data_IF_176683645058
#
_entry.id   IF_176683645058
#
_cell.length_a   1.000
_cell.length_b   1.000
_cell.length_c   1.000
_cell.angle_alpha   90.00
_cell.angle_beta   90.00
_cell.angle_gamma   90.00
#
_symmetry.space_group_name_H-M   'P 1'
#
loop_
_entity.id
_entity.type
_entity.pdbx_description
1 polymer ?
#
# COMPACT_ATOMS: atom_id res chain seq x y z
N UNK A 1 -68.26 31.00 24.51
CA UNK A 1 -67.57 30.31 25.22
C UNK A 1 -67.08 29.20 24.60
N UNK A 2 -65.33 28.81 24.27
CA UNK A 2 -65.39 27.20 23.61
C UNK A 2 -65.20 26.53 24.99
N UNK A 3 -65.44 25.05 25.23
CA UNK A 3 -65.64 24.21 26.11
C UNK A 3 -64.33 23.97 26.84
N UNK A 4 -64.32 23.57 27.81
CA UNK A 4 -63.12 23.58 28.74
C UNK A 4 -62.36 22.49 28.27
N UNK A 5 -61.27 22.76 27.27
CA UNK A 5 -59.82 21.83 27.01
C UNK A 5 -60.22 20.86 28.36
N UNK A 6 -60.23 19.47 27.34
CA UNK A 6 -60.28 18.49 28.43
C UNK A 6 -58.86 18.18 29.34
N UNK A 7 -58.98 18.20 30.43
CA UNK A 7 -57.77 18.26 31.26
C UNK A 7 -56.87 16.54 30.98
N UNK A 8 -57.61 15.73 30.70
CA UNK A 8 -56.75 14.72 29.99
C UNK A 8 -55.92 14.92 28.71
N UNK A 9 -56.89 15.66 28.23
CA UNK A 9 -55.64 15.99 26.55
C UNK A 9 -54.74 17.13 27.35
N UNK A 10 -54.57 17.61 27.92
CA UNK A 10 -53.37 18.48 28.46
C UNK A 10 -52.47 17.41 28.91
N UNK A 11 -52.86 16.69 29.87
CA UNK A 11 -51.72 15.65 30.43
C UNK A 11 -51.07 14.91 29.56
N UNK A 12 -51.63 14.52 28.55
CA UNK A 12 -51.57 13.33 26.81
C UNK A 12 -50.58 14.21 26.34
N UNK A 13 -50.98 15.16 26.24
CA UNK A 13 -50.28 16.23 24.76
C UNK A 13 -48.91 16.59 26.12
N UNK A 14 -48.86 16.80 27.02
CA UNK A 14 -47.74 17.06 27.80
C UNK A 14 -46.38 15.95 28.00
N UNK A 15 -47.23 14.71 28.27
CA UNK A 15 -46.89 13.41 28.16
C UNK A 15 -45.85 13.53 26.60
N UNK A 16 -46.91 13.28 25.45
CA UNK A 16 -46.23 13.53 24.65
C UNK A 16 -45.30 14.20 24.48
N UNK A 17 -45.31 15.67 24.71
CA UNK A 17 -43.80 16.37 24.61
C UNK A 17 -43.10 16.15 25.34
N UNK A 18 -43.18 15.63 26.89
CA UNK A 18 -41.63 14.85 27.17
C UNK A 18 -41.40 13.78 26.50
N UNK A 19 -42.23 12.91 25.69
CA UNK A 19 -41.42 11.70 25.16
C UNK A 19 -40.84 12.11 23.87
N UNK A 20 -41.42 13.40 23.20
CA UNK A 20 -40.93 13.84 22.05
C UNK A 20 -39.09 14.49 22.76
N UNK A 21 -39.06 15.39 23.35
CA UNK A 21 -38.08 16.09 24.17
C UNK A 21 -37.29 14.91 24.77
N UNK A 22 -37.58 13.94 25.26
CA UNK A 22 -36.76 12.48 25.43
C UNK A 22 -36.00 11.64 23.73
N UNK A 23 -36.65 12.13 23.30
CA UNK A 23 -36.32 11.25 21.37
C UNK A 23 -35.80 12.38 21.40
N UNK A 24 -35.58 13.86 21.25
CA UNK A 24 -34.81 14.57 20.32
C UNK A 24 -33.19 14.78 21.60
N UNK A 25 -33.30 14.61 23.09
CA UNK A 25 -32.52 14.73 23.26
C UNK A 25 -31.63 13.19 23.20
N UNK A 26 -31.95 11.86 23.09
CA UNK A 26 -31.85 10.80 22.22
C UNK A 26 -30.81 10.95 21.26
N UNK A 27 -31.95 11.79 20.34
CA UNK A 27 -31.55 12.09 18.87
C UNK A 27 -29.64 12.82 18.68
N UNK A 28 -29.93 13.75 19.81
CA UNK A 28 -28.35 14.73 19.91
C UNK A 28 -27.78 13.92 20.51
N UNK A 29 -27.63 13.22 21.86
CA UNK A 29 -26.82 11.96 21.92
C UNK A 29 -26.22 10.84 20.83
N UNK A 30 -27.17 10.47 19.88
CA UNK A 30 -26.37 9.47 19.04
C UNK A 30 -25.47 9.96 18.13
N UNK A 31 -26.07 11.58 17.66
CA UNK A 31 -25.37 12.33 16.85
C UNK A 31 -23.86 12.53 17.47
N UNK A 32 -23.97 13.01 18.53
CA UNK A 32 -22.63 13.09 19.10
C UNK A 32 -21.79 11.86 19.59
N UNK A 33 -22.59 10.88 19.83
CA UNK A 33 -21.37 9.83 19.89
C UNK A 33 -20.85 9.04 18.40
N UNK A 34 -21.65 9.45 17.25
CA UNK A 34 -21.31 9.01 16.02
C UNK A 34 -20.37 9.94 15.53
N UNK A 35 -20.22 11.08 16.24
CA UNK A 35 -19.50 11.97 16.14
C UNK A 35 -17.68 12.12 16.27
N UNK A 36 -17.97 11.24 17.83
CA UNK A 36 -16.67 11.16 18.98
C UNK A 36 -16.20 9.69 17.94
N UNK A 37 -17.19 8.90 17.22
CA UNK A 37 -16.85 7.45 17.10
C UNK A 37 -16.05 7.69 15.71
N UNK A 38 -16.67 8.97 14.96
CA UNK A 38 -15.58 9.44 13.39
C UNK A 38 -14.19 10.15 13.88
N UNK A 39 -14.23 10.97 14.92
CA UNK A 39 -13.09 11.04 15.74
C UNK A 39 -12.16 10.02 15.80
N UNK A 40 -12.50 9.10 16.70
CA UNK A 40 -11.68 8.08 17.43
C UNK A 40 -11.18 6.97 15.98
N UNK A 41 -12.03 6.72 15.17
CA UNK A 41 -11.61 6.16 13.70
C UNK A 41 -10.49 7.07 13.02
N UNK A 42 -10.78 8.39 12.90
CA UNK A 42 -9.64 9.09 12.25
C UNK A 42 -8.20 9.07 13.09
N UNK A 43 -8.24 9.49 14.34
CA UNK A 43 -7.39 9.19 15.16
C UNK A 43 -6.54 8.05 15.00
N UNK A 44 -6.93 6.73 14.98
CA UNK A 44 -7.06 5.05 14.56
C UNK A 44 -6.13 5.38 13.52
N UNK A 45 -6.45 5.84 12.46
CA UNK A 45 -6.15 5.36 11.15
C UNK A 45 -4.88 6.57 11.17
N UNK A 46 -5.02 7.71 11.50
CA UNK A 46 -3.60 8.72 11.54
C UNK A 46 -2.64 7.98 12.75
N UNK A 47 -2.62 7.27 13.64
CA UNK A 47 -1.53 6.66 14.36
C UNK A 47 -1.26 5.46 13.37
N UNK A 48 -2.14 4.47 12.97
CA UNK A 48 -1.92 3.28 11.89
C UNK A 48 -1.12 4.04 10.36
N UNK A 49 -1.10 5.06 10.20
CA UNK A 49 0.26 5.70 8.98
C UNK A 49 0.92 5.83 9.63
N UNK A 50 1.31 6.84 11.12
CA UNK A 50 2.69 6.85 11.58
C UNK A 50 3.25 5.61 11.98
N UNK A 51 2.68 4.44 12.63
CA UNK A 51 3.12 3.31 13.06
C UNK A 51 3.64 2.57 11.15
N UNK A 52 2.96 2.73 10.37
CA UNK A 52 3.59 2.13 9.17
C UNK A 52 4.63 3.00 8.31
N UNK A 53 4.84 4.24 8.58
CA UNK A 53 6.13 5.60 8.33
C UNK A 53 7.29 5.09 9.07
N UNK A 54 6.94 5.19 10.81
CA UNK A 54 8.10 4.48 11.29
C UNK A 54 8.48 3.08 11.13
N UNK A 55 7.51 2.11 10.86
CA UNK A 55 8.38 0.55 10.57
C UNK A 55 9.13 0.87 9.13
N UNK A 56 8.54 1.80 7.97
CA UNK A 56 8.91 1.81 7.19
C UNK A 56 10.70 2.16 6.95
N UNK A 57 10.22 3.34 7.55
CA UNK A 57 11.73 4.43 8.41
C UNK A 57 12.89 3.34 9.05
N UNK A 58 12.17 2.78 9.77
CA UNK A 58 13.16 1.89 10.55
C UNK A 58 13.42 0.52 9.97
N UNK A 59 13.31 0.13 8.39
CA UNK A 59 13.60 -0.99 7.92
C UNK A 59 14.54 -0.29 6.34
N UNK A 60 14.35 0.91 6.47
CA UNK A 60 15.13 1.73 5.70
C UNK A 60 16.46 1.78 6.47
N UNK A 61 16.80 1.95 7.48
CA UNK A 61 17.45 2.54 8.78
C UNK A 61 18.46 1.16 8.77
N UNK A 62 17.55 0.45 8.88
CA UNK A 62 18.51 -1.41 9.13
C UNK A 62 18.87 -1.61 7.83
N UNK A 63 18.16 -1.49 6.79
CA UNK A 63 19.16 -1.63 5.44
C UNK A 63 20.45 -0.77 5.19
N UNK A 64 20.57 0.39 5.54
CA UNK A 64 21.44 1.17 5.57
C UNK A 64 22.62 1.21 6.73
N UNK A 65 22.25 0.33 7.83
CA UNK A 65 23.04 -0.52 8.60
C UNK A 65 23.89 -1.55 7.80
N UNK A 66 23.34 -2.28 7.75
CA UNK A 66 23.24 -3.72 7.03
C UNK A 66 24.97 -3.51 6.48
N UNK A 67 24.73 -2.54 5.03
CA UNK A 67 25.52 -1.84 4.22
C UNK A 67 26.22 -1.37 4.78
N UNK A 68 26.55 -0.50 5.70
CA UNK A 68 27.40 -0.01 6.37
C UNK A 68 28.01 -0.84 7.15
N UNK A 69 27.55 -1.96 7.44
CA UNK A 69 28.25 -3.45 8.13
C UNK A 69 29.20 -4.03 7.42
N UNK A 70 28.64 -3.99 6.10
CA UNK A 70 29.09 -4.86 5.04
C UNK A 70 30.59 -4.08 4.63
N UNK A 71 30.61 -3.14 4.24
CA UNK A 71 31.41 -2.31 4.20
C UNK A 71 33.07 -1.51 5.08
N UNK A 72 32.15 -1.68 6.19
CA UNK A 72 33.26 -2.22 7.44
C UNK A 72 34.10 -3.12 7.51
N UNK A 73 33.43 -4.01 7.27
CA UNK A 73 33.59 -5.30 7.22
C UNK A 73 34.96 -5.58 5.80
N UNK A 74 34.32 -5.15 4.76
CA UNK A 74 35.30 -5.09 3.36
C UNK A 74 36.49 -3.99 3.14
N UNK A 75 36.17 -3.06 4.45
CA UNK A 75 37.40 -2.28 4.96
C UNK A 75 38.36 -3.01 5.65
N UNK A 76 37.84 -3.83 6.64
CA UNK A 76 38.55 -4.28 7.55
C UNK A 76 39.36 -5.51 6.86
N UNK A 77 38.79 -6.31 6.35
CA UNK A 77 39.69 -7.02 5.13
C UNK A 77 40.23 -6.85 4.55
N UNK A 78 40.27 -5.76 3.76
CA UNK A 78 41.45 -4.95 2.93
C UNK A 78 42.22 -4.47 4.19
N UNK A 79 42.37 -3.52 5.39
CA UNK A 79 43.39 -3.45 6.04
C UNK A 79 44.24 -4.61 6.94
N UNK A 80 43.24 -5.57 6.54
CA UNK A 80 44.60 -7.07 7.24
C UNK A 80 45.19 -7.40 6.19
N UNK A 81 44.46 -7.60 4.87
CA UNK A 81 45.43 -8.01 3.57
C UNK A 81 46.52 -6.71 3.82
N UNK A 82 46.39 -5.81 4.09
CA UNK A 82 47.60 -4.59 3.99
C UNK A 82 48.63 -4.65 5.36
N UNK A 83 48.39 -4.96 6.35
CA UNK A 83 49.01 -5.52 7.78
C UNK A 83 50.01 -6.39 7.15
N UNK A 84 49.41 -7.43 6.74
CA UNK A 84 50.14 -8.85 6.47
C UNK A 84 51.46 -8.49 5.14
N UNK A 85 50.98 -7.82 4.10
CA UNK A 85 51.91 -7.14 2.87
C UNK A 85 52.85 -6.55 3.72
N UNK A 86 52.29 -5.12 4.53
CA UNK A 86 53.78 -4.46 5.26
C UNK A 86 54.34 -5.51 5.92
N UNK A 87 53.81 -6.46 6.89
CA UNK A 87 54.55 -7.40 7.91
C UNK A 87 55.55 -7.97 6.61
N UNK A 88 54.92 -9.17 5.51
CA UNK A 88 56.13 -9.50 4.85
C UNK A 88 57.17 -8.23 4.28
N UNK A 89 57.12 -7.58 3.94
CA UNK A 89 57.81 -6.49 3.45
C UNK A 89 58.87 -5.92 4.22
N UNK A 90 58.38 -5.70 5.51
CA UNK A 90 59.27 -5.56 6.61
C UNK A 90 60.22 -6.59 7.13
N UNK A 91 59.46 -7.87 7.08
CA UNK A 91 60.68 -9.26 7.03
C UNK A 91 61.53 -9.35 5.98
N UNK A 92 61.25 -9.10 4.68
CA UNK A 92 62.09 -8.89 3.59
C UNK A 92 63.33 -7.78 3.93
N UNK A 93 62.74 -6.65 4.68
CA UNK A 93 64.04 -5.81 4.14
C UNK A 93 64.57 -5.77 5.88
N UNK A 94 64.68 -6.93 7.13
CA UNK A 94 65.11 -7.73 7.87
C UNK A 94 66.28 -8.31 7.17
N UNK A 95 65.79 -9.05 6.31
CA UNK A 95 66.61 -10.31 6.10
C UNK A 95 67.67 -9.50 5.19
N UNK A 96 67.13 -8.89 4.32
CA UNK A 96 68.28 -8.00 3.55
C UNK A 96 69.11 -7.15 4.42
N UNK A 97 68.71 -6.69 5.44
CA UNK A 97 69.80 -5.89 6.24
C UNK A 97 70.61 -6.92 7.18
N UNK A 98 70.22 -8.37 7.31
CA UNK A 98 71.27 -9.45 7.98
C UNK A 98 71.98 -9.82 7.29
N UNK A 99 71.38 -9.71 5.95
CA UNK A 99 72.20 -10.24 4.27
C UNK A 99 73.52 -9.13 3.82
N UNK A 100 73.44 -7.85 3.68
CA UNK A 100 74.14 -7.13 3.69
C UNK A 100 75.46 -7.29 4.80
N UNK A 101 74.92 -7.26 6.07
CA UNK A 101 75.55 -7.15 7.55
C UNK A 101 76.63 -8.59 7.64
N UNK A 102 76.37 -9.72 7.20
CA UNK A 102 76.78 -11.09 7.01
C UNK A 102 77.83 -11.01 5.89
N UNK A 103 77.45 -10.70 5.06
CA UNK A 103 77.96 -10.12 3.45
C UNK A 103 79.55 -9.51 4.03
N UNK A 104 79.11 -7.77 4.82
CA UNK A 104 80.21 -6.90 4.73
C UNK A 104 81.52 -7.66 6.40
N UNK A 105 80.55 -8.75 7.00
CA UNK A 105 81.51 -9.17 7.71
C UNK A 105 82.68 -10.54 7.21
N UNK A 106 81.58 -10.90 6.05
CA UNK A 106 82.77 -12.23 5.58
C UNK A 106 84.29 -10.65 4.83
N UNK A 107 83.35 -10.18 3.87
CA UNK A 107 84.64 -9.34 3.44
C UNK A 107 85.50 -8.57 4.35
N UNK A 108 85.00 -7.97 5.40
CA UNK A 108 85.99 -7.93 6.42
C UNK A 108 87.01 -8.66 6.66
N UNK A 109 86.64 -10.16 6.66
CA UNK A 109 87.48 -11.12 7.24
C UNK A 109 88.21 -11.43 5.98
N UNK A 110 87.82 -11.56 4.80
CA UNK A 110 88.78 -11.68 3.59
C UNK A 110 89.58 -10.52 3.63
N UNK A 111 88.94 -9.44 3.74
CA UNK A 111 90.68 -8.15 3.65
C UNK A 111 91.32 -8.81 5.26
N UNK A 112 90.93 -8.91 6.46
CA UNK A 112 91.95 -9.06 7.31
C UNK A 112 92.49 -10.67 6.97
N UNK A 113 92.21 -11.53 6.65
CA UNK A 113 93.16 -12.91 6.34
C UNK A 113 93.98 -12.62 5.15
N UNK A 114 94.13 -11.60 4.15
CA UNK A 114 94.90 -11.70 3.10
C UNK A 114 95.79 -10.36 3.61
N UNK A 115 95.66 -9.94 4.94
CA UNK A 115 96.66 -9.22 5.35
C UNK A 115 97.83 -9.94 6.26
N UNK A 116 98.24 -11.16 5.88
CA UNK A 116 99.41 -12.02 6.51
C UNK A 116 100.50 -12.29 5.34
N UNK A 117 101.23 -11.30 5.23
CA UNK A 117 102.76 -11.16 4.58
C UNK A 117 103.64 -12.34 5.37
N UNK A 118 103.50 -13.96 5.07
CA UNK A 118 104.19 -15.28 5.61
C UNK A 118 105.20 -15.23 4.49
N UNK A 119 106.24 -14.77 4.53
CA UNK A 119 107.74 -15.04 4.38
C UNK A 119 108.18 -16.35 5.11
N UNK A 120 107.70 -17.57 4.12
CA UNK A 120 108.18 -18.70 3.93
C UNK A 120 109.70 -18.96 3.34
N UNK A 121 110.38 -19.29 4.00
CA UNK A 121 111.67 -19.82 2.94
C UNK A 121 111.67 -20.96 2.78
N UNK A 122 110.93 -21.64 1.63
CA UNK A 122 110.38 -22.81 0.65
C UNK A 122 111.57 -23.43 0.31
N UNK A 123 112.98 -23.84 0.69
CA UNK A 123 113.89 -24.60 0.30
C UNK A 123 113.68 -26.00 0.36
N UNK A 124 112.48 -26.78 -0.75
CA UNK A 124 111.98 -28.13 -0.42
C UNK A 124 111.91 -27.73 -2.06
N UNK A 125 112.54 -28.75 -3.12
CA UNK A 125 112.21 -28.62 -4.78
C UNK A 125 110.81 -29.19 -4.82
N UNK A 126 109.29 -28.39 -4.56
CA UNK A 126 108.30 -28.62 -4.91
C UNK A 126 108.13 -29.33 -6.51
N UNK A 127 107.98 -30.39 -6.88
CA UNK A 127 107.59 -30.47 -7.79
C UNK A 127 106.80 -29.91 -8.32
N UNK A 128 107.00 -28.56 -8.91
CA UNK A 128 105.98 -27.59 -9.53
C UNK A 128 105.23 -27.82 -10.80
N UNK A 129 105.58 -28.81 -11.62
CA UNK A 129 105.05 -28.98 -12.65
C UNK A 129 103.75 -29.88 -12.31
N UNK A 130 103.47 -30.63 -11.29
CA UNK A 130 102.64 -31.58 -10.50
C UNK A 130 101.74 -30.58 -10.21
N UNK A 131 102.11 -29.59 -9.48
CA UNK A 131 100.56 -28.90 -8.75
C UNK A 131 100.37 -27.81 -9.83
N UNK A 132 101.20 -27.45 -10.81
CA UNK A 132 100.50 -26.68 -12.10
C UNK A 132 99.56 -27.30 -12.43
N UNK A 133 99.72 -28.71 -13.22
CA UNK A 133 98.64 -29.59 -13.38
C UNK A 133 97.67 -29.66 -12.47
N UNK A 134 97.49 -29.90 -11.26
CA UNK A 134 96.50 -29.37 -10.51
C UNK A 134 95.59 -28.54 -10.21
N UNK A 135 96.40 -27.60 -10.09
CA UNK A 135 95.70 -26.13 -10.24
C UNK A 135 95.15 -25.52 -11.22
N UNK A 136 95.48 -26.14 -12.59
CA UNK A 136 94.76 -26.29 -14.45
C UNK A 136 94.07 -27.33 -14.35
N UNK A 137 93.71 -28.19 -13.32
CA UNK A 137 92.62 -29.10 -13.59
C UNK A 137 91.82 -28.78 -12.41
N UNK A 138 91.75 -27.91 -11.29
CA UNK A 138 91.27 -27.55 -10.39
C UNK A 138 90.62 -26.16 -11.20
N UNK A 139 90.96 -25.38 -11.93
CA UNK A 139 90.53 -24.28 -12.94
C UNK A 139 89.91 -24.88 -13.79
N UNK A 140 90.00 -25.65 -14.70
CA UNK A 140 89.11 -26.30 -15.42
C UNK A 140 87.88 -26.80 -14.96
N UNK A 141 88.12 -27.55 -14.20
CA UNK A 141 86.35 -28.19 -13.20
C UNK A 141 86.30 -27.03 -12.57
N UNK A 142 86.63 -25.87 -12.06
CA UNK A 142 85.15 -24.57 -11.74
C UNK A 142 84.82 -23.76 -12.95
N UNK A 143 85.87 -23.80 -13.73
CA UNK A 143 85.01 -23.15 -15.23
C UNK A 143 84.41 -24.24 -15.61
N UNK A 144 83.99 -25.22 -15.52
CA UNK A 144 83.32 -26.62 -16.39
C UNK A 144 82.18 -26.07 -15.42
N UNK A 145 82.20 -26.57 -13.82
CA UNK A 145 81.31 -26.15 -12.83
C UNK A 145 80.33 -24.70 -13.51
N UNK A 146 81.36 -23.70 -13.21
CA UNK A 146 80.28 -22.05 -13.40
C UNK A 146 79.69 -22.50 -14.43
N UNK A 147 80.26 -22.96 -15.54
CA UNK A 147 79.51 -23.04 -16.84
C UNK A 147 78.00 -24.29 -17.08
N UNK A 148 78.36 -24.53 -16.28
CA UNK A 148 76.85 -25.89 -15.89
C UNK A 148 75.92 -25.32 -15.12
N UNK A 149 76.49 -24.35 -13.86
CA UNK A 149 75.16 -23.76 -12.76
C UNK A 149 74.53 -22.85 -13.88
N UNK A 150 75.67 -21.58 -14.51
CA UNK A 150 74.62 -21.03 -15.28
C UNK A 150 74.09 -21.23 -16.39
N UNK A 151 74.38 -22.70 -17.18
CA UNK A 151 73.11 -23.47 -17.95
C UNK A 151 72.42 -23.73 -17.26
N UNK A 152 72.11 -24.10 -16.11
CA UNK A 152 70.64 -24.70 -15.06
C UNK A 152 70.07 -23.32 -14.89
N UNK A 153 70.85 -22.54 -14.41
CA UNK A 153 69.86 -20.91 -13.85
C UNK A 153 69.16 -20.40 -15.49
N UNK A 154 70.24 -20.85 -16.37
CA UNK A 154 69.57 -19.80 -17.72
C UNK A 154 68.17 -21.11 -17.79
N UNK A 155 68.29 -22.38 -17.67
CA UNK A 155 67.37 -23.41 -18.11
C UNK A 155 65.59 -23.13 -17.44
N UNK A 156 66.12 -23.22 -15.86
CA UNK A 156 65.39 -22.76 -15.23
C UNK A 156 64.56 -21.70 -15.28
N UNK A 157 65.23 -20.51 -15.21
CA UNK A 157 64.48 -19.14 -15.73
C UNK A 157 63.64 -18.92 -16.84
N UNK A 158 63.76 -19.85 -18.39
CA UNK A 158 63.43 -20.18 -19.09
C UNK A 158 61.79 -21.09 -19.60
N UNK A 159 61.93 -21.97 -18.18
CA UNK A 159 60.83 -22.72 -17.76
C UNK A 159 59.58 -22.34 -16.68
N UNK A 160 60.61 -21.07 -15.81
CA UNK A 160 59.93 -20.24 -15.53
C UNK A 160 58.84 -19.13 -15.98
N UNK A 161 59.48 -18.81 -16.90
CA UNK A 161 59.39 -17.41 -17.96
C UNK A 161 58.08 -18.27 -18.93
N UNK A 162 58.28 -19.76 -19.21
CA UNK A 162 57.46 -20.23 -20.10
C UNK A 162 56.37 -20.23 -19.20
N UNK A 163 56.35 -21.47 -18.16
CA UNK A 163 55.31 -21.08 -17.40
C UNK A 163 54.32 -19.86 -16.73
N UNK A 164 55.13 -19.41 -16.61
CA UNK A 164 54.03 -17.63 -16.02
C UNK A 164 53.35 -17.14 -17.22
N UNK A 165 54.22 -16.98 -18.82
CA UNK A 165 53.13 -16.64 -19.74
C UNK A 165 52.11 -17.86 -20.30
N UNK A 166 52.57 -19.30 -19.93
CA UNK A 166 51.10 -19.85 -19.82
C UNK A 166 50.09 -19.60 -19.26
N UNK A 167 50.10 -19.52 -17.58
CA UNK A 167 49.36 -18.92 -16.99
C UNK A 167 48.37 -17.77 -17.05
N UNK A 168 49.32 -16.64 -17.77
CA UNK A 168 49.06 -15.51 -17.94
C UNK A 168 48.10 -15.85 -18.91
N UNK A 169 48.29 -16.53 -20.57
CA UNK A 169 47.56 -16.82 -21.37
C UNK A 169 46.59 -17.50 -20.77
N UNK A 170 46.29 -18.53 -20.05
CA UNK A 170 45.20 -18.92 -19.40
C UNK A 170 44.62 -18.19 -18.87
N UNK A 171 44.76 -17.75 -17.60
CA UNK A 171 44.58 -16.36 -16.63
C UNK A 171 43.19 -15.29 -17.74
N UNK A 172 43.83 -14.79 -18.97
CA UNK A 172 43.23 -14.26 -20.19
C UNK A 172 42.40 -14.74 -20.90
N UNK A 173 42.57 -16.22 -21.23
CA UNK A 173 41.34 -16.83 -21.72
C UNK A 173 40.00 -17.10 -20.73
N UNK A 174 40.19 -17.23 -19.21
CA UNK A 174 39.02 -17.62 -18.51
C UNK A 174 38.30 -16.51 -17.70
N UNK A 175 39.24 -15.02 -18.44
CA UNK A 175 38.56 -13.64 -17.74
C UNK A 175 38.24 -13.43 -19.21
N UNK A 176 38.37 -13.53 -19.84
CA UNK A 176 37.23 -13.46 -21.42
C UNK A 176 36.41 -14.91 -21.66
N UNK A 177 36.32 -15.63 -21.12
CA UNK A 177 35.38 -16.79 -20.93
C UNK A 177 34.19 -15.88 -19.87
N UNK A 178 34.45 -15.30 -19.11
CA UNK A 178 33.69 -14.38 -17.59
C UNK A 178 33.22 -13.56 -18.43
N UNK A 179 33.55 -12.77 -19.10
CA UNK A 179 33.78 -11.04 -19.42
C UNK A 179 32.30 -11.76 -20.74
N UNK A 180 31.95 -13.01 -21.64
CA UNK A 180 31.32 -13.45 -22.27
C UNK A 180 30.25 -13.89 -21.86
N UNK A 181 29.87 -14.78 -20.80
CA UNK A 181 29.17 -15.18 -19.74
C UNK A 181 28.53 -14.03 -19.44
N UNK A 182 28.92 -13.28 -18.48
CA UNK A 182 28.37 -11.81 -18.02
C UNK A 182 27.78 -11.08 -18.98
N UNK A 183 28.15 -11.21 -20.34
CA UNK A 183 27.46 -10.21 -21.86
C UNK A 183 26.32 -11.27 -22.28
N UNK A 184 26.52 -12.52 -21.97
CA UNK A 184 25.05 -13.35 -22.41
C UNK A 184 24.24 -13.20 -21.34
N UNK A 185 24.59 -13.10 -19.67
CA UNK A 185 23.72 -12.69 -18.78
C UNK A 185 22.49 -11.29 -18.60
N UNK A 186 23.89 -10.06 -19.08
CA UNK A 186 23.08 -8.96 -19.46
C UNK A 186 22.13 -9.04 -20.36
N UNK A 187 22.83 -9.75 -21.57
CA UNK A 187 21.54 -10.13 -22.47
C UNK A 187 20.43 -10.57 -22.46
N UNK A 188 20.32 -11.79 -21.61
CA UNK A 188 19.09 -12.16 -21.43
C UNK A 188 17.83 -11.41 -20.49
N UNK A 189 19.30 -10.83 -19.10
CA UNK A 189 18.32 -9.79 -18.36
C UNK A 189 17.58 -8.62 -19.12
N UNK A 190 18.09 -7.99 -19.88
CA UNK A 190 17.96 -6.91 -20.69
C UNK A 190 16.57 -7.75 -21.67
N UNK A 191 16.39 -8.44 -22.01
CA UNK A 191 15.20 -9.23 -23.05
C UNK A 191 14.40 -9.40 -21.77
N UNK A 192 14.21 -9.74 -20.48
CA UNK A 192 13.47 -10.23 -19.55
C UNK A 192 12.65 -8.94 -19.00
N UNK A 193 13.62 -7.96 -18.66
CA UNK A 193 13.41 -6.14 -18.73
C UNK A 193 12.49 -5.96 -19.67
N UNK A 194 12.39 -6.59 -20.83
CA UNK A 194 11.43 -5.53 -22.55
C UNK A 194 10.37 -6.34 -22.23
N UNK A 195 10.31 -7.77 -21.78
CA UNK A 195 9.29 -9.09 -21.80
C UNK A 195 8.51 -8.33 -20.73
N UNK A 196 8.94 -7.90 -19.22
CA UNK A 196 8.00 -7.26 -18.47
C UNK A 196 7.14 -6.25 -18.52
N UNK A 197 8.33 -5.19 -19.40
CA UNK A 197 7.95 -3.57 -19.72
C UNK A 197 6.63 -4.29 -20.29
N UNK A 198 6.65 -4.65 -22.03
CA UNK A 198 5.72 -5.21 -22.87
C UNK A 198 4.50 -5.53 -21.83
N UNK A 199 4.81 -6.71 -20.94
CA UNK A 199 3.59 -7.35 -20.49
C UNK A 199 2.71 -6.09 -19.28
N UNK A 200 3.37 -5.07 -18.59
CA UNK A 200 3.06 -3.97 -18.18
C UNK A 200 2.50 -3.31 -18.91
N UNK A 201 2.46 -2.79 -20.11
CA UNK A 201 2.04 -2.41 -20.96
C UNK A 201 0.74 -2.67 -21.85
N UNK A 202 0.52 -4.08 -21.99
CA UNK A 202 -0.05 -4.69 -21.65
C UNK A 202 -1.50 -5.07 -20.92
N UNK A 203 -1.00 -4.82 -19.82
CA UNK A 203 -1.86 -5.38 -18.20
C UNK A 203 -2.58 -3.49 -18.13
N UNK A 204 -2.04 -2.53 -17.74
CA UNK A 204 -1.96 -0.76 -17.97
C UNK A 204 -3.27 -0.84 -19.81
N UNK A 205 -3.12 -1.58 -20.81
CA UNK A 205 -4.40 -0.86 -21.75
C UNK A 205 -5.53 -1.97 -21.07
N UNK A 206 -5.09 -3.29 -20.91
CA UNK A 206 -6.47 -4.51 -20.29
C UNK A 206 -7.37 -3.13 -19.16
N UNK A 207 -6.74 -2.77 -17.92
CA UNK A 207 -7.36 -1.92 -17.14
C UNK A 207 -7.69 -1.18 -17.71
N UNK A 208 -7.61 0.05 -18.42
CA UNK A 208 -7.77 0.94 -19.01
C UNK A 208 -9.49 0.64 -20.10
N UNK A 209 -9.33 -0.29 -20.86
CA UNK A 209 -10.36 -0.95 -21.52
C UNK A 209 -11.50 -1.41 -20.90
N UNK A 210 -11.01 -1.90 -19.28
CA UNK A 210 -11.85 -2.59 -18.11
C UNK A 210 -12.56 -1.42 -17.71
N UNK A 211 -11.90 0.19 -17.07
CA UNK A 211 -12.49 0.93 -17.09
C UNK A 211 -13.50 2.08 -17.68
N UNK A 212 -13.45 1.72 -18.64
CA UNK A 212 -13.71 2.78 -20.15
C UNK A 212 -14.93 1.25 -19.98
N UNK A 213 -15.09 0.28 -20.11
CA UNK A 213 -16.31 -0.63 -20.74
C UNK A 213 -16.91 -0.22 -19.15
N UNK A 214 -16.60 -0.06 -17.78
CA UNK A 214 -17.17 -0.37 -16.69
C UNK A 214 -18.07 0.99 -16.30
N UNK A 215 -17.30 2.43 -17.01
CA UNK A 215 -18.04 3.59 -16.60
C UNK A 215 -19.36 3.48 -17.93
N UNK A 216 -18.64 2.94 -19.03
CA UNK A 216 -20.09 2.95 -19.93
C UNK A 216 -21.34 2.52 -19.06
N UNK A 217 -21.12 1.29 -18.37
CA UNK A 217 -22.09 0.67 -18.14
C UNK A 217 -22.73 1.19 -16.85
N UNK A 218 -22.12 1.81 -16.25
CA UNK A 218 -22.76 2.94 -14.83
C UNK A 218 -22.90 3.89 -15.71
N UNK A 219 -23.03 4.52 -17.12
CA UNK A 219 -23.34 5.75 -17.10
C UNK A 219 -25.21 4.92 -17.91
N UNK A 220 -25.10 3.86 -18.70
CA UNK A 220 -25.94 3.56 -18.87
C UNK A 220 -26.76 2.96 -18.03
N UNK A 221 -26.83 2.52 -16.56
CA UNK A 221 -27.25 2.18 -15.41
C UNK A 221 -28.08 3.76 -14.54
N UNK A 222 -27.40 4.74 -15.05
CA UNK A 222 -27.84 6.06 -14.29
C UNK A 222 -28.59 6.34 -15.26
N UNK A 223 -28.51 6.20 -16.64
CA UNK A 223 -29.73 6.85 -17.68
C UNK A 223 -31.17 6.20 -17.81
N UNK A 224 -30.94 4.42 -17.08
CA UNK A 224 -32.07 3.98 -16.78
C UNK A 224 -32.90 4.30 -15.76
N UNK A 225 -32.14 4.31 -14.78
CA UNK A 225 -32.85 4.86 -13.27
C UNK A 225 -32.91 5.80 -13.22
N UNK A 226 -32.66 7.37 -14.19
CA UNK A 226 -33.20 8.49 -14.46
C UNK A 226 -34.46 8.48 -15.12
N UNK A 227 -34.70 7.54 -15.79
CA UNK A 227 -35.73 7.46 -16.67
C UNK A 227 -36.68 6.67 -15.65
N UNK A 228 -36.58 5.65 -15.14
CA UNK A 228 -37.37 5.22 -14.63
C UNK A 228 -37.97 6.64 -13.39
N UNK A 229 -37.28 7.17 -12.70
CA UNK A 229 -36.99 8.02 -11.53
C UNK A 229 -38.59 8.75 -12.06
N UNK A 230 -38.02 9.33 -13.51
CA UNK A 230 -39.33 10.37 -14.31
C UNK A 230 -40.47 9.86 -14.63
N UNK A 231 -40.30 8.48 -15.32
CA UNK A 231 -41.87 7.99 -15.22
C UNK A 231 -42.24 7.28 -13.90
N UNK A 232 -41.98 7.25 -12.87
CA UNK A 232 -42.54 7.37 -11.52
C UNK A 232 -42.87 8.61 -11.39
N UNK A 233 -42.31 10.01 -11.46
CA UNK A 233 -42.98 11.28 -10.97
C UNK A 233 -44.26 11.35 -11.60
N UNK A 234 -43.60 11.14 -13.25
CA UNK A 234 -45.26 11.39 -14.30
C UNK A 234 -46.56 10.46 -13.33
N UNK A 235 -46.61 9.43 -13.51
CA UNK A 235 -47.48 8.48 -12.59
C UNK A 235 -47.79 8.95 -11.11
N UNK A 236 -47.37 9.68 -10.97
CA UNK A 236 -47.67 10.50 -9.07
C UNK A 236 -48.29 11.53 -10.04
N UNK A 237 -48.09 12.43 -10.65
CA UNK A 237 -48.85 13.22 -11.49
C UNK A 237 -50.00 13.18 -11.72
N UNK A 238 -50.02 11.73 -12.99
CA UNK A 238 -51.32 11.19 -13.04
C UNK A 238 -52.36 11.05 -12.57
N UNK A 239 -51.74 9.91 -11.30
CA UNK A 239 -52.75 9.61 -10.17
C UNK A 239 -53.47 10.94 -9.47
N UNK A 240 -52.78 11.74 -9.24
CA UNK A 240 -52.74 13.03 -8.18
C UNK A 240 -54.13 13.60 -8.96
N UNK A 241 -53.71 13.63 -10.56
CA UNK A 241 -54.96 14.54 -11.81
C UNK A 241 -56.42 13.72 -11.98
N UNK A 242 -56.14 12.13 -11.30
CA UNK A 242 -57.35 11.12 -11.65
C UNK A 242 -58.49 11.38 -10.15
N UNK A 243 -57.42 11.44 -9.35
CA UNK A 243 -58.00 11.98 -8.11
C UNK A 243 -58.76 13.38 -7.80
N UNK A 244 -58.21 14.45 -8.48
CA UNK A 244 -59.13 15.66 -8.73
C UNK A 244 -60.31 15.79 -9.53
N UNK A 245 -59.97 14.66 -10.42
CA UNK A 245 -61.04 14.34 -11.77
C UNK A 245 -61.79 13.66 -10.96
N UNK A 246 -61.83 12.41 -9.85
CA UNK A 246 -62.44 12.00 -9.30
C UNK A 246 -63.53 12.37 -8.24
N UNK A 247 -62.82 13.16 -7.44
CA UNK A 247 -63.43 14.01 -6.38
C UNK A 247 -64.50 15.18 -7.29
N UNK A 248 -64.40 15.94 -8.34
CA UNK A 248 -65.00 16.74 -8.91
C UNK A 248 -66.46 15.58 -9.43
N UNK A 249 -66.36 14.44 -10.20
CA UNK A 249 -67.17 13.73 -10.43
C UNK A 249 -67.98 13.54 -8.86
N UNK A 250 -67.50 12.87 -8.29
CA UNK A 250 -68.23 12.91 -6.79
C UNK A 250 -68.52 14.21 -6.63
N UNK A 251 -68.53 14.74 -6.15
CA UNK A 251 -69.58 16.94 -5.73
C UNK A 251 -70.82 16.50 -7.16
N UNK A 252 -70.64 16.07 -8.19
CA UNK A 252 -71.49 16.10 -9.10
C UNK A 252 -72.67 15.07 -8.84
N UNK A 253 -72.34 13.99 -8.73
CA UNK A 253 -72.77 13.10 -8.06
C UNK A 253 -74.07 13.45 -7.10
N UNK A 254 -73.10 13.80 -5.66
CA UNK A 254 -73.83 14.42 -4.48
C UNK A 254 -75.08 15.52 -5.09
N UNK A 255 -74.29 16.10 -6.03
CA UNK A 255 -75.46 17.49 -6.32
C UNK A 255 -76.82 16.77 -7.23
N UNK A 256 -76.52 15.90 -7.75
CA UNK A 256 -77.64 15.42 -8.84
C UNK A 256 -78.22 14.31 -7.73
N UNK A 257 -77.82 13.74 -6.26
CA UNK A 257 -78.77 12.70 -5.70
C UNK A 257 -79.64 13.97 -5.18
N UNK A 258 -79.15 15.05 -4.70
CA UNK A 258 -80.04 16.26 -3.51
C UNK A 258 -81.16 16.36 -4.86
N UNK A 259 -80.72 17.13 -6.33
CA UNK A 259 -81.48 17.02 -7.10
C UNK A 259 -83.17 15.97 -7.33
N UNK A 260 -82.54 14.71 -7.30
CA UNK A 260 -83.26 13.90 -6.93
C UNK A 260 -83.92 13.96 -5.51
N UNK A 261 -83.60 13.81 -4.99
CA UNK A 261 -84.24 14.10 -3.56
C UNK A 261 -85.55 15.05 -3.42
N UNK A 262 -84.95 16.45 -4.34
CA UNK A 262 -85.97 17.36 -4.08
C UNK A 262 -86.79 16.64 -5.35
N UNK A 263 -86.71 16.35 -5.92
CA UNK A 263 -87.58 15.74 -7.52
C UNK A 263 -89.10 14.76 -6.48
N UNK A 264 -88.09 14.02 -5.87
CA UNK A 264 -88.90 12.75 -5.09
C UNK A 264 -90.01 14.36 -3.98
N UNK A 265 -89.17 15.04 -2.91
CA UNK A 265 -89.90 15.78 -1.99
C UNK A 265 -91.64 16.31 -3.25
N UNK A 266 -90.79 17.22 -3.84
CA UNK A 266 -92.41 17.69 -4.63
C UNK A 266 -93.14 17.07 -5.44
N UNK A 267 -92.71 15.64 -6.27
CA UNK A 267 -93.85 14.44 -6.16
C UNK A 267 -94.59 14.08 -4.90
N UNK A 268 -93.97 13.77 -4.05
CA UNK A 268 -94.47 13.58 -2.71
C UNK A 268 -95.66 14.20 -2.15
N UNK A 269 -95.19 15.92 -2.55
CA UNK A 269 -96.31 17.14 -2.03
C UNK A 269 -97.13 17.30 -2.99
N UNK A 270 -97.41 16.66 -4.76
CA UNK A 270 -98.12 16.87 -4.93
C UNK A 270 -99.22 15.52 -5.24
N UNK A 271 -98.36 14.56 -4.97
CA UNK A 271 -99.22 13.29 -4.37
C UNK A 271 -99.99 13.18 -2.92
N UNK A 272 -99.76 13.77 -1.92
CA UNK A 272 -100.46 14.59 -0.93
C UNK A 272 -101.39 15.39 -1.33
N UNK A 273 -101.28 16.31 -2.50
CA UNK A 273 -102.30 16.79 -2.41
C UNK A 273 -103.56 16.42 -3.36
N UNK A 274 -103.00 15.24 -4.49
CA UNK A 274 -103.87 14.94 -4.91
C UNK A 274 -104.83 13.50 -3.78
N UNK A 275 -104.09 13.00 -2.65
CA UNK A 275 -104.94 12.45 -2.03
C UNK A 275 -105.69 13.38 -0.77
N UNK A 276 -105.41 14.57 -0.65
CA UNK A 276 -106.17 15.44 0.21
C UNK A 276 -106.70 15.70 -0.40
N UNK A 277 -106.96 16.01 -2.70
CA UNK A 277 -108.41 15.88 -2.85
C UNK A 277 -109.13 14.63 -3.04
N UNK A 278 -108.41 13.77 -3.19
CA UNK A 278 -109.40 12.05 -3.23
C UNK A 278 -109.91 11.99 -1.61
N UNK A 279 -109.59 12.85 -0.83
CA UNK A 279 -109.72 12.13 0.63
C UNK A 279 -111.54 13.11 0.54
N UNK A 280 -111.47 14.04 0.41
CA UNK A 280 -112.81 14.68 0.12
C UNK A 280 -113.77 14.25 -1.03
N UNK A 281 -112.93 12.71 -1.81
CA UNK A 281 -113.99 12.00 -2.39
C UNK A 281 -113.54 10.30 -2.49
N UNK A 282 -113.90 10.14 -1.09
CA UNK A 282 -114.30 8.64 -0.81
C UNK A 282 -113.83 8.17 0.34
N UNK A 283 -114.84 7.75 1.17
CA UNK A 283 -114.49 7.23 2.13
C UNK A 283 -114.34 5.34 1.92
N UNK A 284 -113.51 4.61 2.94
CA UNK A 284 -113.44 3.31 2.29
C UNK A 284 -112.53 3.04 1.45
N UNK A 285 -111.55 1.79 1.96
CA UNK A 285 -111.54 0.66 2.78
C UNK A 285 -109.91 0.36 2.75
N UNK A 286 -109.79 -0.27 4.19
CA UNK A 286 -108.82 -0.53 5.04
C UNK A 286 -108.24 -2.13 3.66
N UNK A 287 -107.29 -2.95 3.72
CA UNK A 287 -106.22 -3.36 4.79
C UNK A 287 -105.03 -4.02 4.66
N UNK A 288 -103.65 -4.23 5.33
CA UNK A 288 -102.97 -5.47 5.08
C UNK A 288 -102.18 -5.91 3.50
N UNK A 289 -100.80 -6.15 4.11
CA UNK A 289 -99.83 -5.93 5.23
C UNK A 289 -98.64 -7.41 4.63
N UNK A 290 -97.34 -6.87 4.52
CA UNK A 290 -95.91 -7.23 4.64
C UNK A 290 -95.41 -8.83 3.90
N UNK A 291 -94.13 -7.73 3.69
CA UNK A 291 -92.49 -8.84 3.85
C UNK A 291 -92.89 -9.79 2.62
N UNK A 292 -91.05 -9.78 1.95
CA UNK A 292 -90.23 -10.74 1.80
C UNK A 292 -89.68 -10.89 0.56
N UNK A 293 -88.11 -10.85 0.49
CA UNK A 293 -87.56 -10.72 -0.74
C UNK A 293 -86.73 -12.04 -0.80
N UNK A 294 -86.32 -12.02 -1.98
CA UNK A 294 -85.15 -13.26 -2.40
C UNK A 294 -85.08 -12.44 -4.03
N UNK A 295 -83.72 -12.63 -4.57
CA UNK A 295 -82.39 -12.80 -4.27
C UNK A 295 -82.19 -13.56 -5.48
N UNK A 296 -80.84 -12.97 -5.73
CA UNK A 296 -80.87 -13.41 -7.65
C UNK A 296 -79.27 -12.98 -8.10
N UNK A 297 -78.18 -13.70 -8.21
CA UNK A 297 -77.78 -13.86 -9.14
C UNK A 297 -76.04 -13.00 -8.90
N UNK A 298 -75.00 -14.35 -9.03
CA UNK A 298 -73.46 -13.96 -9.28
C UNK A 298 -72.97 -12.41 -9.37
N UNK A 299 -71.77 -13.04 -9.07
CA UNK A 299 -70.24 -13.82 -9.03
C UNK A 299 -69.16 -12.90 -8.65
N UNK A 300 -67.55 -13.58 -8.10
CA UNK A 300 -66.73 -12.84 -8.36
C UNK A 300 -65.94 -12.72 -6.75
N UNK A 301 -64.87 -13.79 -7.07
CA UNK A 301 -63.60 -13.34 -6.09
C UNK A 301 -62.74 -12.25 -6.36
N UNK A 302 -61.64 -12.51 -5.26
CA UNK A 302 -60.24 -11.85 -4.99
C UNK A 302 -60.71 -10.70 -4.51
N UNK A 303 -59.76 -10.36 -3.04
CA UNK A 303 -58.92 -11.05 -2.89
C UNK A 303 -58.01 -9.41 -2.97
N UNK A 304 -57.17 -9.11 -1.61
CA UNK A 304 -56.26 -7.98 -1.17
C UNK A 304 -55.98 -7.01 -0.07
N UNK A 305 -55.33 -7.58 0.82
CA UNK A 305 -54.89 -6.96 1.99
C UNK A 305 -54.30 -5.57 1.68
N UNK A 306 -54.87 -4.56 2.88
CA UNK A 306 -54.19 -3.12 2.20
C UNK A 306 -53.46 -3.38 3.88
N UNK A 307 -51.99 -2.88 3.68
CA UNK A 307 -51.18 -2.46 4.75
C UNK A 307 -50.34 -1.07 3.96
N UNK A 308 -50.63 -0.03 4.80
CA UNK A 308 -50.06 1.38 4.24
C UNK A 308 -48.93 1.27 5.35
N UNK A 309 -47.80 2.02 4.46
CA UNK A 309 -46.64 2.40 4.96
C UNK A 309 -46.61 3.94 4.09
N UNK A 310 -46.10 4.69 5.10
CA UNK A 310 -45.09 6.03 4.49
C UNK A 310 -45.23 7.62 4.97
N UNK A 311 -44.17 8.21 5.93
CA UNK A 311 -43.91 9.74 6.21
C UNK A 311 -42.53 9.18 5.72
N UNK A 312 -43.01 11.15 4.70
CA UNK A 312 -41.76 11.19 4.38
C UNK A 312 -40.83 12.21 5.36
N UNK A 313 -39.44 12.13 5.54
CA UNK A 313 -38.81 13.76 5.62
C UNK A 313 -37.97 14.41 4.71
N UNK A 314 -37.29 15.32 5.13
CA UNK A 314 -36.99 16.84 4.11
C UNK A 314 -35.79 16.77 4.59
N UNK A 315 -34.54 17.38 3.48
CA UNK A 315 -33.42 17.57 4.04
C UNK A 315 -32.89 18.92 4.33
N UNK A 316 -31.66 19.17 5.18
CA UNK A 316 -31.00 20.39 5.46
C UNK A 316 -30.18 20.94 4.49
N UNK A 317 -29.19 22.19 4.60
CA UNK A 317 -28.82 23.16 3.38
C UNK A 317 -27.15 22.85 4.35
N UNK A 318 -26.51 23.24 3.00
CA UNK A 318 -24.67 23.16 3.45
C UNK A 318 -24.09 24.51 3.78
N UNK A 319 -23.30 24.80 4.53
CA UNK A 319 -22.45 25.45 4.75
C UNK A 319 -21.55 25.13 6.23
N UNK A 320 -20.45 26.18 6.49
CA UNK A 320 -19.01 26.08 6.01
C UNK A 320 -18.00 25.99 6.42
N UNK A 321 -16.66 26.51 6.04
CA UNK A 321 -15.36 26.31 6.38
C UNK A 321 -14.70 26.53 8.06
N UNK A 322 -14.03 25.15 7.98
CA UNK A 322 -13.14 25.39 9.02
C UNK A 322 -11.68 25.86 8.52
N UNK A 323 -10.84 26.82 9.26
CA UNK A 323 -9.40 27.28 9.41
C UNK A 323 -8.79 26.25 10.07
N UNK A 324 -7.12 26.48 9.94
CA UNK A 324 -6.48 25.12 10.84
C UNK A 324 -6.12 25.91 11.99
N UNK A 325 -5.71 24.91 12.81
CA UNK A 325 -5.32 25.75 13.65
C UNK A 325 -3.63 24.95 14.07
N UNK A 326 -2.75 26.03 13.83
CA UNK A 326 -1.06 25.48 14.00
C UNK A 326 -0.78 24.94 15.56
N UNK A 327 -0.19 23.58 15.94
CA UNK A 327 0.42 23.23 17.15
C UNK A 327 1.66 23.22 16.62
N UNK A 328 2.83 23.16 17.90
CA UNK A 328 3.87 23.42 18.12
C UNK A 328 4.41 22.31 18.26
N UNK A 329 5.71 21.99 17.96
CA UNK A 329 6.59 20.79 17.95
C UNK A 329 7.37 20.84 19.08
N UNK A 330 7.16 19.61 20.02
CA UNK A 330 8.59 19.53 20.79
C UNK A 330 9.51 18.43 20.45
N UNK A 331 10.94 18.63 20.36
CA UNK A 331 11.78 17.90 19.83
C UNK A 331 12.53 17.61 21.72
N UNK A 332 12.68 16.29 21.74
CA UNK A 332 13.17 15.59 22.61
C UNK A 332 14.50 14.75 21.86
N UNK A 333 15.11 15.37 22.49
CA UNK A 333 16.86 14.56 22.31
C UNK A 333 17.42 13.49 23.33
N UNK A 334 17.73 12.38 23.20
CA UNK A 334 18.30 11.30 24.39
C UNK A 334 19.05 11.01 24.03
N UNK A 335 20.71 11.10 24.91
CA UNK A 335 21.49 10.42 24.34
C UNK A 335 22.24 9.03 25.42
N UNK A 336 22.23 8.13 24.54
CA UNK A 336 22.62 7.00 25.36
C UNK A 336 23.85 6.40 25.24
N UNK A 337 24.59 6.52 25.88
CA UNK A 337 26.58 5.21 25.93
C UNK A 337 25.88 3.93 26.44
N UNK A 338 26.37 2.85 26.14
CA UNK A 338 26.39 1.20 26.68
C UNK A 338 25.07 1.17 27.39
N UNK A 339 23.75 1.43 27.05
CA UNK A 339 22.51 1.22 27.11
C UNK A 339 21.98 2.13 28.79
N UNK A 340 22.92 2.73 29.01
CA UNK A 340 22.56 3.51 29.81
C UNK A 340 22.06 5.02 29.33
N UNK A 341 20.83 5.74 29.68
CA UNK A 341 20.73 7.43 29.98
C UNK A 341 21.43 8.00 30.54
N UNK A 342 22.57 9.18 29.38
CA UNK A 342 23.54 9.75 29.94
C UNK A 342 23.01 11.18 29.39
N UNK A 343 21.78 11.57 29.09
CA UNK A 343 20.91 12.80 28.88
C UNK A 343 19.88 12.97 28.11
N UNK A 344 19.07 13.78 28.97
CA UNK A 344 17.64 14.11 27.99
C UNK A 344 17.70 15.82 27.83
N UNK A 345 17.31 16.34 26.65
CA UNK A 345 17.19 17.56 26.67
C UNK A 345 15.58 17.84 25.90
N UNK A 346 14.78 18.96 26.00
CA UNK A 346 13.74 19.03 25.31
C UNK A 346 13.41 20.45 24.82
N UNK A 347 13.33 20.52 23.31
CA UNK A 347 13.11 22.03 22.91
C UNK A 347 12.25 22.15 22.61
N UNK A 348 11.13 23.32 23.12
CA UNK A 348 10.01 23.24 21.94
C UNK A 348 10.17 24.33 20.81
N UNK A 349 10.09 24.43 19.28
CA UNK A 349 9.99 25.39 18.50
C UNK A 349 8.53 25.99 18.17
#
# INVERSE_FOLDING_TARGET
QPPPRSTLGVLLEGYVGTLRRQLEGLGQERQRLRAELGHVRGLVEEFKAKYEEEINHRTEKENEFVLLKKDVDEAYMSKVELESRLESLTDEINFLRQLYEEELQELRVQVSDTAVVVSMDNSRQLDMAGVLADVRAQYEDIAGRSRAEAEGLYQVKYEELKTAAGKQGDDLRQTRGQIQELNRRIQRIQAEIEALKNQRSGLEAAVAEAEERGELALRDARAKLGGLEGALAQAKQDLARQLREYQELMNVKLALDIEIATYRKLLEGEESRLEAAVQNLSIHTKTSGYLGGFGGGFGGAFGGAVVSSGYSVPPPPPEGMATPKSRAIVIKKIETRDGKLVSESSDVL
#
